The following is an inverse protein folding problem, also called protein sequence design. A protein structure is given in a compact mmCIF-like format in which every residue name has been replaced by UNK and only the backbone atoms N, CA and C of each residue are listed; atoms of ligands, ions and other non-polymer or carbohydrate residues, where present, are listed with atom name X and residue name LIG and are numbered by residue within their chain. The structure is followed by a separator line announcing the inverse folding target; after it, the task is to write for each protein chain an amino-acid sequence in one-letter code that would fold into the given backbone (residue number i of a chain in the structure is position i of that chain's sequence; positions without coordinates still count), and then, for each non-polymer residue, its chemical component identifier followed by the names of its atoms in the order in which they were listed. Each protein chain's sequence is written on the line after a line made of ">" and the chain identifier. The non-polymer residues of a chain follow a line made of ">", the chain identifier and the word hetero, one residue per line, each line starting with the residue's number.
data_IF_166143205754
#
_entry.id   IF_166143205754
#
_cell.length_a   1.000
_cell.length_b   1.000
_cell.length_c   1.000
_cell.angle_alpha   90.00
_cell.angle_beta   90.00
_cell.angle_gamma   90.00
#
_symmetry.space_group_name_H-M   'P 1'
#
loop_
_entity.id
_entity.type
_entity.pdbx_description
1 polymer ?
#
# COMPACT_ATOMS: atom_id res chain seq x y z
N UNK A 1 14.28 7.43 -17.19
CA UNK A 1 13.14 6.86 -16.84
C UNK A 1 12.49 7.50 -15.50
N UNK A 2 11.81 8.03 -14.86
CA UNK A 2 11.45 9.01 -13.64
C UNK A 2 11.48 7.72 -12.33
N UNK A 3 12.42 8.30 -11.11
CA UNK A 3 12.14 7.40 -10.36
C UNK A 3 10.62 7.66 -9.67
N UNK A 4 10.24 6.48 -9.07
CA UNK A 4 8.48 6.58 -8.62
C UNK A 4 8.70 7.49 -7.06
N UNK A 5 7.23 8.35 -6.99
CA UNK A 5 7.62 9.15 -5.86
C UNK A 5 6.46 8.58 -5.07
N UNK A 6 5.69 7.66 -5.49
CA UNK A 6 4.31 7.12 -4.30
C UNK A 6 5.06 5.39 -4.46
N UNK A 7 5.26 4.37 -3.41
CA UNK A 7 5.70 3.27 -3.54
C UNK A 7 4.54 2.70 -2.48
N UNK A 8 3.78 1.53 -3.21
CA UNK A 8 2.76 0.30 -2.54
C UNK A 8 3.73 -0.70 -2.44
N UNK A 9 3.43 -1.11 -0.91
CA UNK A 9 4.16 -2.64 -0.58
C UNK A 9 3.34 -3.65 -0.61
N UNK A 10 3.06 -4.65 -1.56
CA UNK A 10 2.42 -5.63 -1.23
C UNK A 10 3.26 -6.94 -1.45
N UNK A 11 3.61 -7.52 -0.23
CA UNK A 11 4.84 -8.53 0.54
C UNK A 11 3.55 -8.98 1.66
N UNK A 12 3.83 -10.41 2.08
CA UNK A 12 4.36 -11.16 3.12
C UNK A 12 2.78 -12.19 2.89
N UNK A 13 1.56 -12.14 2.16
CA UNK A 13 1.21 -13.25 1.91
C UNK A 13 1.59 -14.80 1.67
N UNK A 14 2.58 -15.02 0.86
CA UNK A 14 3.10 -16.01 0.93
C UNK A 14 4.42 -16.84 2.36
N UNK A 15 4.85 -15.70 2.56
CA UNK A 15 5.91 -16.42 3.73
C UNK A 15 5.14 -16.40 4.75
N UNK A 16 3.42 -15.95 5.05
CA UNK A 16 2.72 -16.36 5.93
C UNK A 16 2.13 -18.31 5.85
N UNK A 17 2.45 -18.09 4.55
CA UNK A 17 1.80 -19.89 4.05
C UNK A 17 3.22 -20.40 4.72
N UNK A 18 4.26 -20.61 4.93
CA UNK A 18 5.45 -21.50 5.30
C UNK A 18 5.42 -21.14 6.96
N UNK A 19 5.32 -22.37 7.64
CA UNK A 19 4.64 -22.87 8.58
C UNK A 19 6.27 -22.25 9.65
N UNK A 20 7.72 -22.01 9.14
CA UNK A 20 8.62 -21.02 9.83
C UNK A 20 9.18 -20.21 9.89
N UNK A 21 7.83 -19.18 9.39
CA UNK A 21 8.14 -17.39 9.18
C UNK A 21 7.55 -17.15 11.03
N UNK A 22 7.86 -16.19 11.15
CA UNK A 22 7.47 -15.55 12.58
C UNK A 22 6.84 -14.03 11.98
N UNK A 23 5.75 -13.91 12.18
CA UNK A 23 4.92 -12.86 12.02
C UNK A 23 5.63 -11.84 12.82
N UNK A 24 6.29 -11.81 13.71
CA UNK A 24 7.42 -10.66 14.16
C UNK A 24 8.38 -10.36 13.65
N UNK A 25 9.22 -11.24 12.72
CA UNK A 25 10.46 -10.96 11.59
C UNK A 25 9.65 -10.14 10.13
N UNK A 26 8.31 -10.67 10.07
CA UNK A 26 7.29 -10.23 8.70
C UNK A 26 7.71 -8.72 8.86
N UNK A 27 7.15 -8.70 9.79
CA UNK A 27 6.61 -7.36 10.82
C UNK A 27 8.08 -6.21 10.44
N UNK A 28 9.16 -7.22 10.93
CA UNK A 28 10.42 -6.06 11.00
C UNK A 28 10.46 -5.57 9.51
N UNK A 29 10.95 -6.60 9.05
CA UNK A 29 11.50 -6.60 7.60
C UNK A 29 10.53 -5.71 6.94
N UNK A 30 8.89 -5.97 6.94
CA UNK A 30 8.23 -4.67 5.86
C UNK A 30 8.03 -3.37 6.72
N UNK A 31 8.43 -3.19 8.18
CA UNK A 31 8.61 -1.98 8.66
C UNK A 31 10.04 -1.24 8.06
N UNK A 32 10.98 -1.89 8.31
CA UNK A 32 12.43 -1.66 7.43
C UNK A 32 12.19 -1.33 5.90
N UNK A 33 12.02 -2.18 5.33
CA UNK A 33 11.64 -1.62 3.67
C UNK A 33 10.61 -0.05 3.84
N UNK A 34 9.93 0.27 4.74
CA UNK A 34 8.76 1.27 4.71
C UNK A 34 9.79 2.24 4.83
N UNK A 35 10.45 2.45 6.33
CA UNK A 35 11.60 2.82 6.66
C UNK A 35 12.34 3.47 6.09
N UNK A 36 12.89 2.65 5.06
CA UNK A 36 14.14 2.84 4.19
C UNK A 36 13.72 3.83 2.76
N UNK A 37 12.33 3.37 2.35
CA UNK A 37 11.57 4.20 1.39
C UNK A 37 11.11 5.43 1.89
N UNK A 38 10.53 5.61 2.83
CA UNK A 38 11.05 6.96 3.59
C UNK A 38 11.65 7.83 3.72
N UNK A 39 12.71 7.45 3.81
CA UNK A 39 14.42 8.16 4.17
C UNK A 39 14.49 8.64 2.21
N UNK A 40 14.22 8.01 1.51
CA UNK A 40 14.41 8.56 -0.04
C UNK A 40 13.67 9.21 -0.45
N UNK A 41 12.67 9.73 0.56
CA UNK A 41 11.72 11.12 -0.01
C UNK A 41 10.33 10.33 -0.75
N UNK A 42 10.11 8.99 -0.46
CA UNK A 42 9.17 8.36 -1.13
C UNK A 42 7.51 8.45 -0.09
N UNK A 43 6.22 8.81 -0.66
CA UNK A 43 4.93 8.28 -0.08
C UNK A 43 4.91 6.76 -0.04
N UNK A 44 4.86 6.05 0.95
CA UNK A 44 4.89 4.59 0.65
C UNK A 44 3.42 4.19 1.59
N UNK A 45 2.66 3.35 1.19
CA UNK A 45 2.05 2.72 1.31
C UNK A 45 1.88 1.19 1.82
N UNK A 46 0.91 1.12 2.89
CA UNK A 46 1.74 -0.36 3.19
C UNK A 46 0.16 -1.22 3.13
N UNK A 47 0.44 -2.42 2.48
CA UNK A 47 -0.67 -3.58 2.28
C UNK A 47 -0.50 -4.07 3.72
N UNK A 48 -2.05 -4.36 3.82
CA UNK A 48 -2.63 -5.57 4.65
C UNK A 48 -1.87 -6.93 3.68
N UNK A 49 -1.51 -8.25 4.56
CA UNK A 49 -1.81 -9.48 3.86
C UNK A 49 -2.95 -10.25 3.74
N UNK A 50 -2.86 -11.04 3.10
CA UNK A 50 -4.28 -11.35 2.99
C UNK A 50 -3.86 -13.08 3.52
N UNK A 51 -5.13 -13.36 3.66
CA UNK A 51 -5.04 -15.09 4.32
C UNK A 51 -4.48 -16.22 3.69
N UNK A 52 -3.23 -17.28 4.37
CA UNK A 52 -2.91 -18.12 4.10
C UNK A 52 -3.52 -19.04 3.50
N UNK A 53 -4.60 -19.28 3.97
CA UNK A 53 -6.34 -19.91 3.43
C UNK A 53 -7.57 -19.55 3.48
N UNK A 54 -7.60 -18.26 2.29
CA UNK A 54 -9.09 -17.81 1.99
C UNK A 54 -10.07 -18.32 2.74
N UNK A 55 -10.40 -20.09 2.50
CA UNK A 55 -11.51 -20.62 2.64
C UNK A 55 -11.57 -21.38 3.89
N UNK A 56 -10.47 -20.98 4.76
CA UNK A 56 -10.68 -21.79 5.88
C UNK A 56 -12.29 -21.02 6.80
N UNK A 57 -13.27 -22.02 7.57
CA UNK A 57 -14.26 -21.56 8.53
C UNK A 57 -13.43 -20.61 9.45
N UNK A 58 -12.52 -20.76 9.96
CA UNK A 58 -11.87 -20.05 11.03
C UNK A 58 -11.09 -18.51 10.96
N UNK A 59 -11.07 -17.96 11.74
CA UNK A 59 -10.67 -16.95 11.31
C UNK A 59 -8.97 -16.93 11.84
N UNK A 60 -7.89 -16.84 10.29
CA UNK A 60 -6.85 -17.03 10.21
C UNK A 60 -6.30 -16.27 11.68
N UNK A 61 -5.39 -16.67 12.45
CA UNK A 61 -5.13 -15.75 14.05
C UNK A 61 -3.85 -15.08 13.32
N UNK A 62 -3.21 -16.18 12.21
CA UNK A 62 -1.86 -15.71 12.10
C UNK A 62 -1.87 -14.10 11.32
N UNK A 63 -2.19 -13.96 10.23
CA UNK A 63 -2.84 -12.59 9.16
C UNK A 63 -3.50 -11.64 10.18
N UNK A 64 -4.48 -12.42 10.85
CA UNK A 64 -5.36 -10.74 11.32
C UNK A 64 -4.14 -10.34 12.52
N UNK A 65 -3.40 -11.14 13.67
CA UNK A 65 -2.22 -10.97 14.30
C UNK A 65 -1.33 -10.04 13.47
N UNK A 66 -0.73 -10.22 12.41
CA UNK A 66 0.23 -9.80 11.97
C UNK A 66 -0.39 -8.18 11.23
N UNK A 67 -1.69 -7.87 10.73
CA UNK A 67 -2.59 -7.23 10.22
C UNK A 67 -3.05 -6.46 10.98
N UNK A 68 -3.21 -6.33 12.32
CA UNK A 68 -3.74 -5.61 13.84
C UNK A 68 -2.13 -4.92 14.32
N UNK A 69 -0.71 -5.72 13.68
CA UNK A 69 0.13 -5.34 13.95
C UNK A 69 1.07 -4.07 12.98
N UNK A 70 0.75 -4.51 11.86
CA UNK A 70 0.74 -3.29 10.72
C UNK A 70 0.19 -2.14 10.71
N UNK A 71 -1.43 -2.16 11.14
CA UNK A 71 -2.43 -0.86 11.54
C UNK A 71 -1.60 -0.20 12.18
N UNK A 72 -1.31 -1.34 13.78
CA UNK A 72 -1.07 -0.01 14.86
C UNK A 72 0.62 0.66 14.43
N UNK A 73 1.56 -0.04 13.04
CA UNK A 73 2.79 1.08 12.89
C UNK A 73 2.24 1.67 12.35
N UNK A 74 1.22 1.68 10.74
CA UNK A 74 0.79 2.84 10.46
C UNK A 74 0.27 4.18 11.00
N UNK A 75 -0.61 3.35 12.07
CA UNK A 75 -1.37 4.63 12.68
C UNK A 75 -0.52 5.41 13.68
N UNK A 76 0.81 4.80 14.02
CA UNK A 76 1.86 5.60 14.81
C UNK A 76 2.68 6.33 13.91
N UNK A 77 2.46 6.16 12.65
CA UNK A 77 3.34 7.26 11.88
C UNK A 77 2.53 8.16 11.52
N UNK A 78 1.37 8.12 12.10
CA UNK A 78 -0.03 9.21 11.43
C UNK A 78 0.30 10.83 11.90
N UNK A 79 1.22 11.36 12.37
CA UNK A 79 1.31 12.60 13.31
C UNK A 79 3.03 13.15 12.76
N UNK A 80 3.64 12.35 11.67
CA UNK A 80 5.01 12.15 11.12
C UNK A 80 4.88 12.87 10.12
N UNK A 81 5.67 14.07 9.37
CA UNK A 81 6.12 14.53 8.10
C UNK A 81 5.20 13.63 7.00
N UNK A 82 5.95 12.60 6.79
CA UNK A 82 5.38 11.87 6.15
C UNK A 82 4.87 10.28 6.35
N UNK A 83 3.79 10.12 6.35
CA UNK A 83 3.02 9.33 7.43
C UNK A 83 3.16 7.91 6.47
N UNK A 84 3.19 6.57 6.68
CA UNK A 84 2.84 4.98 6.05
C UNK A 84 1.03 5.35 6.16
N UNK A 85 0.78 4.62 4.96
CA UNK A 85 -0.80 5.09 4.51
C UNK A 85 -0.66 3.20 4.41
N UNK A 86 -2.04 3.24 5.54
CA UNK A 86 -2.35 2.03 5.41
C UNK A 86 -3.51 1.64 4.36
N UNK A 87 -2.67 0.66 3.22
CA UNK A 87 -3.23 0.36 2.23
C UNK A 87 -2.43 -0.19 1.20
N UNK A 88 -2.96 -0.92 0.25
CA UNK A 88 -4.23 -1.18 0.09
C UNK A 88 -4.94 -2.61 0.93
N UNK A 89 -5.75 -2.76 1.35
CA UNK A 89 -6.90 -3.59 2.56
C UNK A 89 -6.90 -5.00 1.71
N UNK A 90 -6.28 -6.36 1.77
CA UNK A 90 -6.02 -7.63 1.28
C UNK A 90 -6.97 -8.21 2.43
N UNK A 91 -7.37 -8.38 3.65
CA UNK A 91 -7.68 -8.58 4.68
C UNK A 91 -9.20 -8.34 4.67
N UNK A 92 -9.96 -8.05 3.56
CA UNK A 92 -11.47 -8.05 3.80
C UNK A 92 -11.84 -8.73 3.30
N UNK A 93 -13.12 -9.74 3.84
CA UNK A 93 -13.77 -10.35 3.56
C UNK A 93 -14.27 -10.34 2.05
N UNK A 94 -14.68 -9.22 1.11
CA UNK A 94 -14.42 -9.59 0.13
C UNK A 94 -13.93 -10.79 -0.48
N UNK A 95 -12.30 -10.44 -0.29
CA UNK A 95 -11.27 -11.38 -1.01
C UNK A 95 -11.39 -12.49 -0.39
N UNK A 96 -11.89 -13.35 0.59
CA UNK A 96 -12.11 -14.44 0.94
C UNK A 96 -13.18 -15.52 0.54
N UNK A 97 -13.30 -14.87 -0.83
CA UNK A 97 -15.10 -15.26 -0.74
C UNK A 97 -14.38 -16.52 -2.59
N UNK A 98 -15.02 -17.37 -2.54
CA UNK A 98 -14.40 -18.57 -3.55
C UNK A 98 -14.26 -18.04 -4.95
N UNK A 99 -15.64 -17.43 -5.18
CA UNK A 99 -15.78 -16.10 -6.92
C UNK A 99 -14.64 -15.14 -6.34
N UNK A 100 -14.20 -14.93 -5.72
CA UNK A 100 -12.88 -13.91 -5.30
C UNK A 100 -12.07 -14.70 -6.02
N UNK A 101 -11.54 -15.63 -5.88
CA UNK A 101 -10.17 -16.21 -5.87
C UNK A 101 -9.58 -16.75 -7.41
N UNK A 102 -9.19 -17.26 -8.10
CA UNK A 102 -8.46 -17.73 -9.07
C UNK A 102 -8.58 -19.59 -9.13
N UNK A 103 -8.21 -19.78 -10.14
CA UNK A 103 -8.02 -21.37 -10.36
C UNK A 103 -7.67 -22.38 -9.22
N UNK A 104 -6.71 -21.55 -8.61
CA UNK A 104 -5.74 -22.07 -7.61
C UNK A 104 -6.50 -22.16 -6.11
N UNK A 105 -7.69 -21.61 -6.15
CA UNK A 105 -8.15 -20.73 -4.78
C UNK A 105 -7.30 -20.04 -3.73
N UNK A 106 -6.12 -19.24 -4.44
CA UNK A 106 -5.29 -18.69 -3.88
C UNK A 106 -5.23 -16.86 -3.81
N UNK A 107 -4.75 -17.25 -5.39
CA UNK A 107 -4.52 -15.54 -5.96
C UNK A 107 -5.58 -14.88 -6.21
N UNK A 108 -6.16 -13.49 -6.00
CA UNK A 108 -7.42 -13.18 -6.58
C UNK A 108 -7.37 -13.19 -8.06
N UNK A 109 -8.39 -13.34 -8.57
CA UNK A 109 -9.29 -13.27 -9.50
C UNK A 109 -9.40 -12.11 -10.42
N UNK A 110 -9.38 -11.70 -11.96
CA UNK A 110 -9.67 -10.37 -12.28
C UNK A 110 -10.64 -9.51 -11.81
N UNK A 111 -11.53 -10.07 -10.81
CA UNK A 111 -12.83 -9.07 -10.74
C UNK A 111 -11.82 -8.71 -9.12
N UNK A 112 -11.61 -9.36 -8.63
CA UNK A 112 -11.49 -8.90 -7.61
C UNK A 112 -10.00 -7.65 -7.01
N UNK A 113 -8.77 -8.32 -8.00
CA UNK A 113 -7.82 -7.28 -8.31
C UNK A 113 -8.70 -6.21 -8.70
N UNK A 114 -9.83 -5.88 -10.22
CA UNK A 114 -10.08 -4.64 -10.23
C UNK A 114 -10.82 -4.13 -8.82
N UNK A 115 -11.67 -5.16 -8.14
CA UNK A 115 -12.21 -3.97 -6.48
C UNK A 115 -10.98 -3.85 -5.70
N UNK A 116 -9.86 -4.63 -5.49
CA UNK A 116 -8.70 -3.75 -5.03
C UNK A 116 -8.56 -2.82 -5.43
N UNK A 117 -7.94 -2.39 -6.73
CA UNK A 117 -7.78 -1.10 -7.44
C UNK A 117 -8.55 0.32 -6.81
N UNK A 118 -10.23 -0.54 -7.08
CA UNK A 118 -11.05 0.94 -7.22
C UNK A 118 -10.93 0.86 -5.15
N UNK A 119 -10.86 0.24 -4.81
CA UNK A 119 -10.48 0.62 -3.12
C UNK A 119 -9.47 1.51 -2.72
N UNK A 120 -8.67 1.22 -3.52
CA UNK A 120 -6.90 1.69 -3.45
C UNK A 120 -7.32 3.19 -3.96
N UNK A 121 -7.81 3.32 -4.70
CA UNK A 121 -8.25 4.91 -4.94
C UNK A 121 -8.84 6.17 -4.42
N UNK A 122 -8.99 5.19 -2.99
CA UNK A 122 -10.04 6.39 -2.08
C UNK A 122 -8.62 6.76 -1.47
N UNK A 123 -7.33 6.57 -1.36
CA UNK A 123 -6.11 6.75 -0.71
C UNK A 123 -5.16 7.08 -1.72
N UNK A 124 -4.92 6.86 -2.99
CA UNK A 124 -4.47 6.57 -3.50
C UNK A 124 -3.89 8.08 -4.74
N UNK A 125 -5.54 8.23 -5.14
CA UNK A 125 -5.86 9.71 -6.05
C UNK A 125 -5.33 10.69 -4.69
N UNK A 126 -5.63 11.14 -3.78
CA UNK A 126 -5.61 12.09 -3.11
C UNK A 126 -4.10 12.41 -3.29
N UNK A 127 -3.09 11.28 -2.35
CA UNK A 127 -1.87 11.25 -2.98
C UNK A 127 -0.76 11.57 -4.43
N UNK A 128 -1.51 10.99 -5.23
CA UNK A 128 -0.93 11.16 -7.16
C UNK A 128 -1.41 12.95 -6.77
N UNK A 129 -2.39 13.17 -6.81
CA UNK A 129 -2.81 14.52 -7.02
C UNK A 129 -2.43 15.61 -6.23
N UNK A 130 -1.76 15.20 -5.13
CA UNK A 130 -0.45 16.23 -4.23
C UNK A 130 0.92 16.08 -5.33
N UNK A 131 1.13 15.21 -5.47
CA UNK A 131 2.78 14.77 -6.34
C UNK A 131 2.65 15.72 -7.71
N UNK A 132 1.15 15.54 -8.38
CA UNK A 132 1.03 16.44 -9.81
C UNK A 132 1.38 17.88 -9.32
N UNK A 133 0.73 18.28 -8.26
CA UNK A 133 0.48 19.77 -7.83
C UNK A 133 1.96 20.22 -7.48
N UNK A 134 2.92 19.38 -6.75
CA UNK A 134 3.71 20.01 -6.58
C UNK A 134 4.80 20.30 -7.81
N UNK A 135 4.39 18.63 -8.97
CA UNK A 135 5.56 19.04 -10.11
C UNK A 135 4.72 20.25 -10.75
N UNK A 136 4.13 20.31 -10.73
CA UNK A 136 3.08 21.62 -11.67
C UNK A 136 3.71 22.93 -11.11
N UNK A 137 3.88 23.12 -9.66
CA UNK A 137 4.44 24.33 -9.40
C UNK A 137 5.96 24.49 -9.45
N UNK A 138 6.43 23.52 -9.75
CA UNK A 138 8.22 23.19 -9.84
C UNK A 138 8.22 23.89 -11.12
N UNK A 139 7.15 23.07 -12.26
CA UNK A 139 7.13 23.67 -13.35
C UNK A 139 7.26 25.35 -14.12
N UNK A 140 5.98 26.08 -12.88
CA UNK A 140 5.49 26.95 -13.47
C UNK A 140 6.96 28.04 -12.60
N UNK A 141 7.43 27.73 -11.46
CA UNK A 141 8.45 28.35 -11.24
C UNK A 141 9.53 28.95 -12.39
N UNK A 142 9.82 28.08 -13.06
CA UNK A 142 10.12 27.81 -14.10
C UNK A 142 10.15 29.04 -15.63
N UNK A 143 8.80 29.51 -15.63
CA UNK A 143 8.47 30.08 -16.74
C UNK A 143 8.59 31.38 -16.68
N UNK A 144 9.39 32.23 -17.31
CA UNK A 144 9.48 33.54 -17.86
C UNK A 144 9.28 34.01 -18.28
N UNK A 145 8.21 35.23 -17.42
CA UNK A 145 6.83 35.93 -18.30
C UNK A 145 7.60 37.14 -19.03
N UNK A 146 7.47 37.46 -20.20
CA UNK A 146 7.89 37.74 -21.18
C UNK A 146 6.84 39.63 -20.56
N UNK A 147 7.56 40.51 -20.17
CA UNK A 147 7.45 41.64 -19.76
C UNK A 147 6.81 42.63 -21.14
N UNK A 148 6.78 42.56 -22.39
CA UNK A 148 6.26 42.67 -23.24
C UNK A 148 5.05 42.94 -23.68
N UNK A 149 4.38 41.41 -22.83
CA UNK A 149 3.17 40.87 -23.13
C UNK A 149 2.06 41.84 -22.03
N UNK A 150 2.74 42.82 -21.42
CA UNK A 150 1.87 43.15 -20.25
C UNK A 150 1.92 44.69 -20.15
N UNK A 151 2.39 45.51 -21.47
CA UNK A 151 2.49 46.58 -21.20
C UNK A 151 2.14 47.19 -22.83
#
# INVERSE_FOLDING_TARGET
>A
MGDASIVIIILGSVELRNPAATGTEMKRNLVEICDTLRKKGKHVCLATVASPDPLASETDSASSTLNTALEHFCKSTSTEEAPVVCGPRLDNYAFRRENALSYDKYHFNSQSYRLLARNTADFLVPMMTAEEWNTWKEQLNHVTYDKALYE
#
